data_IF_439521006695
#
_entry.id   IF_439521006695
#
_cell.length_a   1.000
_cell.length_b   1.000
_cell.length_c   1.000
_cell.angle_alpha   90.00
_cell.angle_beta   90.00
_cell.angle_gamma   90.00
#
_symmetry.space_group_name_H-M   'P 1'
#
loop_
_entity.id
_entity.type
_entity.pdbx_description
1 polymer ?
#
# COMPACT_ATOMS: atom_id res chain seq x y z
N UNK A 1 14.08 -10.13 6.24
CA UNK A 1 15.36 -9.40 4.98
C UNK A 1 14.76 -8.76 3.66
N UNK A 2 13.31 -8.97 3.34
CA UNK A 2 13.29 -8.40 2.50
C UNK A 2 13.33 -6.83 2.48
N UNK A 3 12.23 -6.42 3.34
CA UNK A 3 12.32 -4.85 3.99
C UNK A 3 13.64 -4.53 4.76
N UNK A 4 14.32 -5.01 5.31
CA UNK A 4 15.80 -4.66 5.05
C UNK A 4 16.65 -4.35 4.20
N UNK A 5 16.71 -5.12 3.22
CA UNK A 5 16.96 -5.06 1.66
C UNK A 5 16.53 -3.44 1.61
N UNK A 6 15.52 -3.18 1.32
CA UNK A 6 14.87 -2.19 0.94
C UNK A 6 15.93 -1.03 1.65
N UNK A 7 15.37 -0.58 2.87
CA UNK A 7 15.95 0.49 3.39
C UNK A 7 17.54 0.45 3.73
N UNK A 8 18.01 -0.58 3.88
CA UNK A 8 19.78 -0.63 2.97
C UNK A 8 20.10 0.22 1.67
N UNK A 9 19.26 -0.28 1.07
CA UNK A 9 19.77 0.11 -0.61
C UNK A 9 19.36 2.13 -0.56
N UNK A 10 18.27 2.04 0.47
CA UNK A 10 18.06 4.07 0.51
C UNK A 10 18.93 4.41 1.04
N UNK A 11 19.45 3.58 2.58
CA UNK A 11 19.87 4.22 3.26
C UNK A 11 21.66 4.50 2.51
N UNK A 12 22.19 3.57 1.88
CA UNK A 12 22.99 3.89 1.22
C UNK A 12 23.44 5.19 -0.22
N UNK A 13 21.70 5.11 -0.63
CA UNK A 13 21.74 5.78 -1.99
C UNK A 13 22.04 7.80 -0.78
N UNK A 14 20.61 7.47 -0.06
CA UNK A 14 21.04 8.93 1.05
C UNK A 14 22.22 8.87 1.52
N UNK A 15 22.99 8.31 2.10
CA UNK A 15 24.17 8.68 2.49
C UNK A 15 25.23 9.23 1.36
N UNK A 16 24.94 8.82 0.48
CA UNK A 16 25.87 9.17 -1.10
C UNK A 16 25.61 10.35 -0.97
N UNK A 17 24.39 10.61 -1.44
CA UNK A 17 23.68 11.94 -1.55
C UNK A 17 23.84 13.49 -1.07
N UNK A 18 24.27 12.98 0.65
CA UNK A 18 24.79 13.82 1.92
C UNK A 18 26.00 14.08 1.33
N UNK A 19 27.19 12.80 1.09
CA UNK A 19 28.21 13.28 0.81
C UNK A 19 28.66 13.81 -0.29
N UNK A 20 27.66 13.77 -1.54
CA UNK A 20 27.85 14.71 -2.33
C UNK A 20 27.40 16.06 -2.42
N UNK A 21 26.98 16.37 -1.18
CA UNK A 21 26.80 17.92 -1.01
C UNK A 21 25.53 18.14 -1.35
N UNK A 22 24.41 17.25 -1.23
CA UNK A 22 22.74 17.60 -1.27
C UNK A 22 22.41 17.38 0.13
N UNK A 23 21.37 18.09 0.16
CA UNK A 23 20.65 18.37 1.28
C UNK A 23 19.73 17.25 0.79
N UNK A 24 19.39 16.08 1.51
CA UNK A 24 18.94 14.48 1.74
C UNK A 24 18.26 14.07 2.74
N UNK A 25 16.90 14.06 2.81
CA UNK A 25 16.02 13.49 3.60
C UNK A 25 15.64 12.09 3.54
N UNK A 26 15.89 11.25 4.39
CA UNK A 26 14.79 9.70 4.89
C UNK A 26 14.06 9.48 5.49
N UNK A 27 13.04 9.65 5.15
CA UNK A 27 11.58 9.62 5.65
C UNK A 27 11.02 8.18 4.94
N UNK A 28 10.17 7.98 6.05
CA UNK A 28 9.49 6.53 6.06
C UNK A 28 8.39 6.57 7.29
N UNK A 29 7.67 5.75 6.76
CA UNK A 29 6.37 5.22 7.91
C UNK A 29 5.75 3.75 7.96
N UNK A 30 5.72 3.10 8.72
CA UNK A 30 4.73 1.64 8.87
C UNK A 30 3.65 2.16 8.21
N UNK A 31 3.00 1.18 7.73
CA UNK A 31 1.83 0.64 7.07
C UNK A 31 1.39 -0.21 7.87
N UNK A 32 0.25 0.30 8.76
CA UNK A 32 -0.31 0.78 9.83
C UNK A 32 -1.69 -0.13 10.01
N UNK A 33 -2.77 -0.10 8.85
CA UNK A 33 -4.00 -0.42 8.53
C UNK A 33 -4.22 -1.61 7.63
N UNK A 34 -5.55 -2.07 7.93
CA UNK A 34 -6.07 -3.08 7.29
C UNK A 34 -6.88 -4.04 7.80
N UNK A 35 -7.54 -5.17 7.31
CA UNK A 35 -8.37 -5.67 7.84
C UNK A 35 -6.88 -7.31 8.09
N UNK A 36 -5.53 -7.07 8.08
CA UNK A 36 -4.93 -8.23 8.50
C UNK A 36 -4.54 -8.08 10.16
N UNK A 37 -4.44 -6.59 10.79
CA UNK A 37 -3.90 -5.72 11.53
C UNK A 37 -5.01 -6.22 12.65
N UNK A 38 -6.27 -5.56 12.10
CA UNK A 38 -7.57 -5.78 12.90
C UNK A 38 -7.43 -7.14 13.68
N UNK A 39 -7.44 -8.31 12.68
CA UNK A 39 -7.82 -10.04 12.60
C UNK A 39 -6.70 -10.42 13.68
N UNK A 40 -5.91 -10.06 13.58
CA UNK A 40 -4.31 -9.86 14.08
C UNK A 40 -4.28 -9.64 16.08
N UNK A 41 -4.83 -8.41 16.22
CA UNK A 41 -4.86 -8.05 16.74
C UNK A 41 -6.24 -9.01 18.24
N UNK A 42 -7.34 -9.08 17.38
CA UNK A 42 -8.08 -9.86 18.10
C UNK A 42 -7.98 -11.47 18.60
N UNK A 43 -7.09 -12.03 16.76
CA UNK A 43 -6.20 -13.47 17.68
C UNK A 43 -5.30 -13.41 19.15
N UNK A 44 -5.14 -11.94 19.54
CA UNK A 44 -4.12 -12.36 20.08
C UNK A 44 -4.30 -11.16 21.63
N UNK A 45 -5.37 -11.10 21.60
CA UNK A 45 -6.23 -10.45 22.42
C UNK A 45 -5.92 -8.82 23.08
N UNK A 46 -5.60 -8.36 22.26
CA UNK A 46 -5.47 -6.35 22.20
C UNK A 46 -5.86 -5.98 21.11
N UNK A 47 -5.85 -4.13 21.30
CA UNK A 47 -6.38 -3.54 20.59
C UNK A 47 -5.31 -3.49 19.31
N UNK A 48 -6.16 -3.20 18.26
CA UNK A 48 -5.10 -2.95 16.64
C UNK A 48 -4.15 -1.83 17.05
N UNK A 49 -4.31 -0.76 17.74
CA UNK A 49 -3.34 0.49 18.34
C UNK A 49 -2.61 -0.29 18.71
N UNK A 50 -2.59 -1.12 19.72
CA UNK A 50 -1.44 -1.60 20.67
C UNK A 50 -0.65 -2.16 19.80
N UNK A 51 -1.10 -3.15 18.98
CA UNK A 51 -0.66 -4.53 17.87
C UNK A 51 0.43 -3.46 16.93
N UNK A 52 -0.12 -2.20 16.68
CA UNK A 52 0.81 -1.46 15.73
C UNK A 52 1.82 -0.62 16.75
N UNK A 53 1.92 -0.02 17.41
CA UNK A 53 2.18 0.64 18.57
C UNK A 53 3.85 -0.43 18.78
N UNK A 54 3.54 -1.46 19.03
CA UNK A 54 4.55 -2.56 19.36
C UNK A 54 5.07 -2.82 18.18
N UNK A 55 4.79 -3.53 17.30
CA UNK A 55 5.33 -3.32 16.24
C UNK A 55 6.39 -2.51 15.36
N UNK A 56 5.92 -1.14 15.50
CA UNK A 56 6.63 0.01 15.24
C UNK A 56 8.29 0.20 16.35
N UNK A 57 7.83 -0.44 17.40
CA UNK A 57 8.89 -0.40 18.20
C UNK A 57 9.81 -0.87 17.54
N UNK A 58 9.48 -2.66 17.89
CA UNK A 58 10.41 -3.75 16.90
C UNK A 58 10.72 -3.05 15.57
N UNK A 59 10.26 -2.71 14.70
CA UNK A 59 11.09 -1.96 13.95
C UNK A 59 11.90 -0.90 13.80
N UNK A 60 11.58 -0.02 14.80
CA UNK A 60 12.85 0.86 15.34
C UNK A 60 13.86 0.62 15.60
N UNK A 61 14.12 -0.50 16.98
CA UNK A 61 15.04 -1.37 17.35
C UNK A 61 15.57 -2.22 16.06
N UNK A 62 15.00 -2.84 15.26
CA UNK A 62 15.50 -3.58 14.06
C UNK A 62 16.89 -2.18 13.14
N UNK A 63 15.92 -1.65 13.10
CA UNK A 63 16.61 -0.66 12.07
C UNK A 63 18.07 0.28 12.64
N UNK A 64 18.13 0.36 13.82
CA UNK A 64 19.10 0.93 14.63
C UNK A 64 19.79 -0.41 14.95
N UNK A 65 19.59 -1.79 14.82
CA UNK A 65 20.91 -2.35 14.60
C UNK A 65 21.76 -2.67 13.59
N UNK A 66 20.80 -2.40 12.41
CA UNK A 66 21.00 -2.46 10.93
C UNK A 66 21.71 -1.25 10.52
N UNK A 67 21.73 -0.34 11.09
CA UNK A 67 22.29 1.61 11.19
C UNK A 67 21.29 2.16 10.20
N UNK A 68 20.26 1.83 9.90
CA UNK A 68 19.67 2.65 8.75
C UNK A 68 19.22 4.02 9.91
N UNK A 69 19.45 5.53 8.72
CA UNK A 69 19.98 6.83 9.25
C UNK A 69 18.82 7.22 8.82
N UNK A 70 17.36 6.69 9.08
CA UNK A 70 16.20 7.54 8.80
C UNK A 70 16.02 8.85 9.51
N UNK A 71 15.69 9.97 8.89
CA UNK A 71 15.17 11.49 9.77
C UNK A 71 14.49 11.24 10.44
N UNK A 72 13.46 10.17 9.91
CA UNK A 72 11.97 10.56 10.51
C UNK A 72 11.28 8.97 10.05
N UNK A 73 11.09 8.01 11.18
CA UNK A 73 10.24 7.01 10.88
C UNK A 73 9.26 7.15 11.09
N UNK A 74 7.95 6.98 10.65
CA UNK A 74 6.71 7.57 11.41
C UNK A 74 5.83 5.98 11.23
N UNK A 75 4.54 6.45 11.43
CA UNK A 75 3.28 5.70 10.90
C UNK A 75 1.93 6.61 10.26
N UNK A 76 1.56 5.29 9.27
CA UNK A 76 0.29 6.14 8.88
C UNK A 76 -0.77 5.92 9.76
N UNK A 77 -0.94 5.33 10.66
CA UNK A 77 -2.13 5.85 11.59
C UNK A 77 -1.37 7.32 12.86
N UNK A 78 -1.69 7.71 11.87
CA UNK A 78 -1.00 9.30 12.51
C UNK A 78 -2.54 10.43 12.08
N UNK A 79 -2.22 11.65 12.83
CA UNK A 79 -3.02 12.45 13.09
C UNK A 79 -2.41 13.64 11.33
N UNK A 80 -1.31 13.58 10.76
CA UNK A 80 -0.81 13.69 9.64
C UNK A 80 -1.09 13.12 8.62
N UNK A 81 -1.33 11.44 8.68
CA UNK A 81 -1.53 10.81 7.66
C UNK A 81 -3.27 11.05 7.19
N UNK A 82 -4.06 10.91 8.27
CA UNK A 82 -5.18 11.24 8.31
C UNK A 82 -5.56 12.69 7.81
N UNK A 83 -5.00 13.44 7.91
CA UNK A 83 -5.61 15.10 7.40
C UNK A 83 -4.87 14.89 6.16
N UNK A 84 -3.61 14.71 5.55
CA UNK A 84 -3.68 14.58 4.09
C UNK A 84 -4.63 13.42 3.39
N UNK A 85 -4.79 12.19 3.80
CA UNK A 85 -5.86 10.89 3.14
C UNK A 85 -6.80 12.28 2.74
N UNK A 86 -7.63 12.63 3.89
CA UNK A 86 -8.87 13.71 3.99
C UNK A 86 -8.68 14.42 2.78
N UNK A 87 -7.44 15.48 2.78
CA UNK A 87 -7.58 16.31 2.13
C UNK A 87 -7.53 15.75 0.46
N UNK A 88 -6.52 14.87 0.03
CA UNK A 88 -6.15 14.75 -0.99
C UNK A 88 -7.45 13.96 -1.83
N UNK A 89 -7.88 12.50 -0.83
CA UNK A 89 -9.28 12.48 -1.24
C UNK A 89 -10.50 13.02 -1.67
N UNK A 90 -10.49 14.66 -0.69
CA UNK A 90 -12.05 16.14 -1.33
C UNK A 90 -11.37 16.85 -2.46
N UNK A 91 -9.88 16.67 -2.50
CA UNK A 91 -9.27 17.23 -3.85
C UNK A 91 -9.54 16.49 -5.16
N UNK A 92 -10.01 15.04 -5.16
CA UNK A 92 -10.06 13.65 -6.39
C UNK A 92 -11.50 14.20 -6.46
N UNK A 93 -12.28 14.29 -5.22
CA UNK A 93 -13.72 14.12 -5.27
C UNK A 93 -13.88 15.44 -5.81
N UNK A 94 -13.62 16.56 -5.85
CA UNK A 94 -13.68 17.48 -6.59
C UNK A 94 -13.52 17.68 -7.93
N UNK A 95 -12.15 17.44 -8.19
CA UNK A 95 -12.33 16.92 -9.75
C UNK A 95 -12.49 15.92 -10.39
N UNK A 96 -14.05 15.27 -9.68
CA UNK A 96 -15.07 14.55 -10.21
C UNK A 96 -14.16 12.99 -10.44
N UNK A 97 -13.02 12.82 -9.57
CA UNK A 97 -12.44 11.52 -10.25
C UNK A 97 -12.64 10.64 -9.28
N UNK A 98 -13.25 10.51 -8.13
CA UNK A 98 -14.31 9.86 -7.37
C UNK A 98 -15.72 9.14 -7.98
N UNK A 99 -16.03 7.63 -8.09
CA UNK A 99 -16.99 7.20 -8.34
C UNK A 99 -17.53 6.22 -7.64
N UNK A 100 -18.87 6.76 -7.75
CA UNK A 100 -19.65 5.17 -6.78
C UNK A 100 -19.94 4.14 -7.71
N UNK A 101 -19.82 2.78 -7.22
CA UNK A 101 -20.15 1.56 -7.51
C UNK A 101 -20.72 0.68 -7.13
N UNK A 102 -22.02 -0.45 -6.99
CA UNK A 102 -22.32 -1.09 -6.46
C UNK A 102 -21.69 -2.47 -6.88
N UNK A 103 -21.31 -2.93 -5.85
CA UNK A 103 -20.68 -4.44 -6.43
C UNK A 103 -20.78 -5.33 -5.30
N UNK A 104 -20.95 -7.11 -5.96
CA UNK A 104 -20.99 -7.66 -5.24
C UNK A 104 -20.06 -8.65 -4.31
N UNK A 105 -20.04 -8.91 -3.19
CA UNK A 105 -18.92 -9.46 -2.73
C UNK A 105 -19.35 -10.38 -1.53
N UNK A 106 -18.47 -11.49 -1.28
CA UNK A 106 -18.89 -12.39 0.16
C UNK A 106 -19.15 -11.91 0.87
N UNK A 107 -19.62 -12.37 2.25
CA UNK A 107 -19.87 -11.53 3.26
C UNK A 107 -20.31 -12.70 4.14
N UNK A 108 -19.37 -12.78 5.21
CA UNK A 108 -19.49 -14.01 6.12
C UNK A 108 -20.54 -13.47 7.36
N UNK A 109 -21.69 -13.91 7.17
CA UNK A 109 -22.95 -13.92 8.59
C UNK A 109 -22.46 -13.77 10.04
N UNK A 110 -21.18 -15.13 10.32
CA UNK A 110 -21.15 -14.97 11.66
C UNK A 110 -20.28 -13.90 11.89
N UNK A 111 -19.41 -13.52 11.39
CA UNK A 111 -18.14 -12.32 11.77
C UNK A 111 -18.84 -11.01 11.12
N UNK A 112 -19.79 -11.07 10.37
CA UNK A 112 -20.62 -9.38 10.01
C UNK A 112 -19.93 -8.36 9.42
N UNK A 113 -19.15 -9.73 8.55
CA UNK A 113 -17.88 -8.53 7.88
C UNK A 113 -17.87 -9.04 5.96
N UNK A 114 -17.32 -7.85 5.08
CA UNK A 114 -17.32 -8.37 3.68
C UNK A 114 -15.83 -9.32 4.06
N UNK A 115 -15.59 -10.43 2.74
CA UNK A 115 -14.57 -10.82 2.70
C UNK A 115 -13.84 -10.43 1.85
N UNK A 116 -12.42 -10.15 1.84
CA UNK A 116 -11.64 -10.72 1.12
C UNK A 116 -11.16 -11.36 0.55
N UNK A 117 -10.69 -11.37 -0.71
CA UNK A 117 -10.15 -12.79 -1.72
C UNK A 117 -9.02 -13.89 -0.62
N UNK A 118 -8.65 -13.27 -0.32
CA UNK A 118 -7.52 -14.00 1.27
C UNK A 118 -8.39 -14.70 2.23
N UNK A 119 -9.82 -14.18 2.66
CA UNK A 119 -10.33 -14.66 3.72
C UNK A 119 -11.57 -15.36 3.07
N UNK A 120 -11.24 -15.81 1.38
CA UNK A 120 -12.31 -17.25 0.42
C UNK A 120 -11.39 -17.78 0.47
N UNK A 121 -11.72 -19.12 0.73
CA UNK A 121 -10.95 -20.35 0.02
C UNK A 121 -12.47 -20.90 -0.52
N UNK A 122 -12.31 -21.45 -2.01
CA UNK A 122 -13.17 -22.86 -2.65
C UNK A 122 -12.54 -23.44 -3.57
N UNK A 123 -13.45 -23.79 -4.58
CA UNK A 123 -12.94 -24.82 -5.57
C UNK A 123 -12.66 -23.75 -6.84
N UNK A 124 -11.33 -23.67 -7.71
CA UNK A 124 -10.94 -23.01 -8.56
C UNK A 124 -12.29 -23.04 -9.63
N UNK A 125 -13.10 -21.72 -10.19
CA UNK A 125 -13.74 -21.77 -11.12
C UNK A 125 -13.57 -22.12 -12.80
N UNK A 126 -12.39 -23.05 -12.55
CA UNK A 126 -11.99 -23.10 -14.19
C UNK A 126 -11.56 -24.33 -14.50
N UNK A 127 -9.90 -25.17 -13.27
CA UNK A 127 -9.92 -26.25 -12.98
C UNK A 127 -10.33 -27.52 -11.84
N UNK A 128 -11.34 -26.69 -11.18
CA UNK A 128 -11.88 -27.66 -9.91
C UNK A 128 -10.69 -27.60 -9.37
N UNK A 129 -9.82 -27.33 -8.83
CA UNK A 129 -8.84 -27.28 -7.73
C UNK A 129 -9.38 -27.15 -6.47
N UNK A 130 -9.06 -27.93 -5.18
CA UNK A 130 -9.72 -27.30 -3.91
C UNK A 130 -8.87 -26.23 -3.47
N UNK A 131 -9.13 -25.88 -2.65
CA UNK A 131 -7.90 -24.67 -1.23
C UNK A 131 -7.94 -23.95 -1.91
N UNK A 132 -8.22 -22.92 -2.90
CA UNK A 132 -7.96 -21.97 -3.59
C UNK A 132 -8.51 -20.93 -3.59
N UNK A 133 -7.89 -19.62 -3.47
CA UNK A 133 -8.26 -18.44 -2.37
C UNK A 133 -9.13 -17.29 -3.61
N UNK A 134 -9.19 -16.40 -3.24
CA UNK A 134 -10.37 -15.88 -4.20
C UNK A 134 -9.85 -14.52 -5.10
N UNK A 135 -8.58 -14.87 -5.65
CA UNK A 135 -8.13 -13.77 -6.13
C UNK A 135 -6.79 -14.93 -7.43
N UNK A 136 -6.63 -16.02 -7.20
CA UNK A 136 -6.16 -17.03 -8.03
C UNK A 136 -6.27 -18.31 -8.07
N UNK A 137 -5.61 -19.00 -9.06
CA UNK A 137 -5.89 -20.31 -8.48
C UNK A 137 -3.76 -20.70 -8.86
N UNK A 138 -3.45 -21.45 -7.52
CA UNK A 138 -2.18 -21.83 -7.61
C UNK A 138 -1.47 -23.20 -8.53
N UNK A 139 -2.81 -24.08 -9.02
CA UNK A 139 -2.38 -24.81 -9.80
C UNK A 139 -2.50 -24.23 -11.23
N UNK A 140 -3.60 -23.62 -11.90
CA UNK A 140 -3.69 -23.45 -13.40
C UNK A 140 -3.91 -22.12 -13.72
N UNK A 141 -3.20 -21.26 -12.69
CA UNK A 141 -2.86 -19.71 -12.47
C UNK A 141 -3.86 -19.02 -12.95
N UNK A 142 -4.84 -19.46 -13.10
CA UNK A 142 -6.28 -18.41 -13.89
C UNK A 142 -6.65 -17.07 -12.76
N UNK A 143 -7.14 -15.87 -13.10
CA UNK A 143 -7.19 -15.37 -12.32
C UNK A 143 -9.36 -15.16 -12.00
N UNK A 144 -9.43 -14.70 -11.24
CA UNK A 144 -10.62 -14.94 -11.22
C UNK A 144 -11.68 -14.23 -9.94
N UNK A 145 -12.57 -13.35 -9.44
CA UNK A 145 -12.92 -13.35 -8.56
C UNK A 145 -13.74 -13.75 -7.43
N UNK A 146 -13.72 -13.45 -6.34
CA UNK A 146 -13.51 -14.66 -5.05
C UNK A 146 -15.04 -15.07 -5.30
N UNK A 147 -15.87 -14.06 -5.41
CA UNK A 147 -17.65 -14.81 -6.14
C UNK A 147 -17.55 -15.36 -6.81
N UNK A 148 -16.61 -15.79 -7.99
CA UNK A 148 -16.65 -17.01 -8.86
C UNK A 148 -16.17 -18.37 -7.94
N UNK A 149 -15.91 -18.24 -7.09
CA UNK A 149 -15.17 -19.73 -6.65
C UNK A 149 -16.78 -20.03 -6.41
N UNK A 150 -16.32 -21.58 -6.95
CA UNK A 150 -17.23 -22.93 -6.66
C UNK A 150 -16.98 -23.26 -4.76
N UNK A 151 -18.21 -23.32 -4.46
CA UNK A 151 -18.33 -23.90 -3.02
C UNK A 151 -17.18 -23.18 -1.79
N UNK A 152 -17.86 -21.61 -1.80
CA UNK A 152 -16.95 -20.77 -1.07
C UNK A 152 -16.72 -21.13 0.13
N UNK A 153 -15.73 -20.87 0.87
CA UNK A 153 -15.87 -21.15 2.71
C UNK A 153 -15.02 -19.57 3.20
N UNK A 154 -15.74 -19.02 4.36
CA UNK A 154 -14.92 -17.99 5.19
C UNK A 154 -13.69 -19.05 5.65
N UNK A 155 -12.64 -18.24 5.39
CA UNK A 155 -11.14 -18.46 6.16
C UNK A 155 -11.09 -18.35 7.89
N UNK A 156 -12.21 -17.49 8.02
CA UNK A 156 -12.37 -16.69 9.37
C UNK A 156 -13.36 -17.40 10.50
N UNK A 157 -14.48 -18.04 9.88
CA UNK A 157 -15.60 -18.63 10.23
C UNK A 157 -15.89 -20.18 10.21
N UNK A 158 -15.20 -20.87 9.10
CA UNK A 158 -15.50 -22.05 8.39
C UNK A 158 -17.11 -21.79 7.81
N UNK A 159 -17.62 -20.73 7.81
CA UNK A 159 -19.04 -20.66 7.11
C UNK A 159 -18.80 -20.59 5.99
N UNK A 160 -20.21 -20.68 5.31
CA UNK A 160 -20.53 -20.55 3.83
C UNK A 160 -20.95 -19.42 3.70
N UNK A 161 -20.08 -18.19 3.12
CA UNK A 161 -20.35 -17.07 2.79
C UNK A 161 -21.65 -16.74 1.83
N UNK A 162 -22.47 -15.44 2.17
CA UNK A 162 -23.18 -15.27 1.31
C UNK A 162 -23.51 -14.07 0.14
N UNK A 163 -23.28 -13.85 -0.78
CA UNK A 163 -23.49 -12.59 -1.79
C UNK A 163 -24.34 -11.36 -1.26
N UNK A 164 -23.79 -10.45 -1.22
CA UNK A 164 -24.25 -9.21 -0.81
C UNK A 164 -23.88 -7.77 -1.73
N UNK A 165 -24.94 -7.19 -1.61
CA UNK A 165 -24.42 -5.89 -2.66
C UNK A 165 -23.77 -4.78 -1.72
N UNK A 166 -22.34 -3.43 -1.90
CA UNK A 166 -22.34 -2.77 -0.80
C UNK A 166 -21.70 -1.83 -2.58
N UNK A 167 -22.40 -0.49 -1.79
CA UNK A 167 -21.86 0.73 -2.48
C UNK A 167 -20.41 0.88 -2.21
N UNK A 168 -19.52 0.94 -3.06
CA UNK A 168 -18.36 1.37 -2.96
C UNK A 168 -17.38 2.48 -3.66
N UNK A 169 -16.30 3.27 -3.38
CA UNK A 169 -15.68 4.34 -4.08
C UNK A 169 -15.03 4.16 -4.41
N UNK A 170 -14.66 4.09 -6.18
CA UNK A 170 -13.56 4.05 -7.32
C UNK A 170 -12.87 5.05 -7.74
N UNK A 171 -11.53 5.53 -7.59
CA UNK A 171 -10.75 6.25 -8.48
C UNK A 171 -10.70 5.80 -9.66
N UNK A 172 -11.11 6.95 -10.41
CA UNK A 172 -11.22 6.33 -12.16
C UNK A 172 -10.36 6.86 -12.39
N UNK A 173 -9.20 5.60 -12.57
CA UNK A 173 -7.78 5.36 -12.89
C UNK A 173 -7.50 5.08 -14.12
N UNK A 174 -8.65 4.79 -15.35
CA UNK A 174 -8.70 4.21 -16.22
C UNK A 174 -9.02 5.44 -17.29
N UNK A 175 -9.05 6.74 -16.76
CA UNK A 175 -9.62 8.06 -17.83
C UNK A 175 -8.13 8.44 -17.39
N UNK A 176 -6.58 8.18 -16.44
CA UNK A 176 -5.54 8.69 -16.17
C UNK A 176 -4.77 8.68 -16.86
N UNK A 177 -4.63 7.86 -18.22
CA UNK A 177 -3.65 6.80 -18.80
C UNK A 177 -2.72 7.83 -19.36
N UNK A 178 -3.01 9.11 -19.93
CA UNK A 178 -1.92 9.86 -20.35
C UNK A 178 -1.31 10.24 -19.61
N UNK A 179 -1.81 11.13 -18.48
CA UNK A 179 -0.90 11.51 -17.49
C UNK A 179 0.17 10.67 -16.69
N UNK A 180 -0.54 9.08 -16.79
CA UNK A 180 0.76 8.26 -16.42
C UNK A 180 2.03 8.29 -17.66
N UNK A 181 1.26 8.25 -18.48
CA UNK A 181 2.24 8.05 -19.72
C UNK A 181 3.43 9.47 -19.40
N UNK A 182 2.86 10.74 -19.03
CA UNK A 182 3.93 11.68 -19.45
C UNK A 182 4.19 11.73 -17.79
N UNK A 183 3.84 11.45 -16.70
CA UNK A 183 4.92 11.07 -15.61
C UNK A 183 5.94 10.54 -16.06
N UNK A 184 5.74 8.71 -16.75
CA UNK A 184 6.34 8.24 -16.83
C UNK A 184 7.80 8.55 -17.55
N UNK A 185 7.16 9.47 -18.93
CA UNK A 185 8.36 9.77 -19.35
C UNK A 185 9.26 11.19 -19.04
N UNK A 186 8.83 11.82 -18.22
CA UNK A 186 9.52 12.64 -17.32
C UNK A 186 10.29 12.17 -15.62
N UNK A 187 9.96 11.18 -15.58
CA UNK A 187 10.68 10.19 -14.29
C UNK A 187 11.57 9.63 -14.41
N UNK A 188 12.45 9.21 -13.39
CA UNK A 188 13.73 8.47 -13.26
C UNK A 188 13.39 7.00 -12.73
N UNK A 189 13.21 5.93 -14.19
CA UNK A 189 12.50 4.49 -13.83
C UNK A 189 13.59 3.90 -14.89
N UNK A 190 14.18 2.86 -13.93
CA UNK A 190 14.54 1.65 -14.46
C UNK A 190 14.29 1.54 -16.03
N UNK A 191 15.06 0.52 -16.56
CA UNK A 191 14.37 0.49 -18.08
C UNK A 191 13.43 -1.07 -17.65
N UNK A 192 13.53 -1.99 -17.15
CA UNK A 192 12.92 -2.77 -17.30
C UNK A 192 11.19 -2.71 -16.37
N UNK A 193 11.20 -1.96 -15.37
CA UNK A 193 10.44 -1.53 -14.93
C UNK A 193 8.99 -0.48 -15.72
N UNK A 194 10.00 0.40 -16.60
CA UNK A 194 9.30 1.19 -18.05
C UNK A 194 8.45 0.37 -18.61
N UNK A 195 9.35 -1.00 -19.08
CA UNK A 195 8.61 -1.79 -20.14
C UNK A 195 7.66 -2.02 -19.26
N UNK A 196 7.58 -3.04 -18.38
CA UNK A 196 6.24 -3.30 -17.52
C UNK A 196 5.11 -2.59 -17.19
N UNK A 197 5.14 -1.34 -17.01
CA UNK A 197 4.45 -0.15 -17.06
C UNK A 197 3.89 0.36 -18.58
N UNK A 198 4.66 -0.21 -19.10
CA UNK A 198 4.51 0.42 -20.78
C UNK A 198 3.29 -1.10 -21.41
N UNK A 199 3.07 -2.11 -20.81
CA UNK A 199 2.59 -3.64 -20.84
C UNK A 199 1.06 -2.92 -20.26
N UNK A 200 1.29 -2.64 -18.90
CA UNK A 200 0.11 -1.98 -18.11
C UNK A 200 -0.75 -1.11 -18.80
N UNK A 201 -0.14 0.23 -19.18
CA UNK A 201 -0.68 1.30 -20.17
C UNK A 201 -1.49 0.73 -21.24
N UNK A 202 -0.68 -0.50 -21.92
CA UNK A 202 -1.49 -0.64 -23.19
C UNK A 202 -2.62 -1.84 -22.86
N UNK A 203 -2.88 -1.95 -21.43
CA UNK A 203 -3.97 -2.76 -21.47
C UNK A 203 -4.95 -2.11 -21.19
N UNK A 204 -6.38 -2.74 -20.80
CA UNK A 204 -7.52 -1.62 -20.04
C UNK A 204 -7.11 -1.39 -18.56
N UNK A 205 -6.54 -0.17 -17.84
CA UNK A 205 -6.75 0.35 -17.17
C UNK A 205 -7.64 0.22 -15.95
N UNK A 206 -8.06 -0.44 -15.17
CA UNK A 206 -9.07 -0.80 -14.47
C UNK A 206 -9.25 0.89 -13.06
N UNK A 207 -10.64 0.98 -13.00
CA UNK A 207 -11.05 1.90 -12.02
C UNK A 207 -10.55 1.47 -10.61
N UNK A 208 -10.17 1.93 -9.55
CA UNK A 208 -9.74 1.25 -8.51
C UNK A 208 -10.48 1.69 -7.56
N UNK A 209 -10.89 0.40 -6.55
CA UNK A 209 -11.87 0.27 -5.60
C UNK A 209 -10.93 1.16 -4.17
N UNK A 210 -11.57 2.27 -3.23
CA UNK A 210 -10.51 3.00 -2.63
C UNK A 210 -11.19 2.86 -1.17
N UNK A 211 -12.56 1.99 -0.86
CA UNK A 211 -13.16 1.94 -0.21
C UNK A 211 -13.57 0.50 0.60
N UNK A 212 -13.87 0.46 1.68
CA UNK A 212 -13.83 -0.53 2.55
C UNK A 212 -15.03 -0.62 3.56
N UNK A 213 -15.33 -1.53 3.53
CA UNK A 213 -16.73 -2.03 4.73
C UNK A 213 -16.13 -1.92 5.88
N UNK A 214 -17.21 -1.69 7.02
CA UNK A 214 -16.80 -1.84 8.50
C UNK A 214 -17.24 -3.11 8.98
N UNK A 215 -16.33 -4.22 9.44
CA UNK A 215 -15.40 -3.44 10.26
C UNK A 215 -14.18 -3.64 9.83
N UNK A 216 -13.43 -2.65 9.79
CA UNK A 216 -11.76 -2.35 9.33
C UNK A 216 -10.83 -1.88 10.21
N UNK A 217 -10.31 -1.74 10.09
CA UNK A 217 -8.88 -0.93 10.92
C UNK A 217 -8.30 0.00 10.14
N UNK A 218 -8.52 1.30 9.84
CA UNK A 218 -8.49 2.68 9.15
C UNK A 218 -9.10 4.03 9.38
N UNK A 219 -8.60 4.66 8.30
CA UNK A 219 -9.29 5.80 8.90
C UNK A 219 -10.92 6.18 7.99
N UNK A 220 -11.82 6.57 8.52
CA UNK A 220 -13.25 6.57 7.72
C UNK A 220 -13.12 7.70 6.62
N UNK A 221 -13.75 7.44 5.41
CA UNK A 221 -13.96 8.55 4.76
C UNK A 221 -14.44 9.17 4.82
N UNK A 222 -14.62 10.56 4.88
CA UNK A 222 -15.26 12.04 4.75
C UNK A 222 -16.34 11.79 3.98
N UNK A 223 -17.73 11.93 5.33
CA UNK A 223 -19.26 12.04 4.30
C UNK A 223 -19.46 10.77 4.24
N UNK A 224 -18.80 9.48 4.48
CA UNK A 224 -19.53 8.15 5.17
C UNK A 224 -18.95 7.39 6.38
N UNK A 225 -20.45 7.14 6.79
CA UNK A 225 -20.23 6.39 7.77
C UNK A 225 -19.73 5.34 8.10
N UNK A 226 -19.68 4.42 7.14
CA UNK A 226 -19.80 3.00 7.52
C UNK A 226 -18.15 2.75 6.35
N UNK A 227 -17.64 3.67 5.58
CA UNK A 227 -16.55 3.06 5.12
C UNK A 227 -15.06 3.98 5.67
N UNK A 228 -14.09 2.92 4.94
CA UNK A 228 -12.89 3.52 4.95
C UNK A 228 -11.99 3.52 4.11
N UNK A 229 -10.78 4.30 4.33
CA UNK A 229 -9.73 4.19 2.87
C UNK A 229 -9.36 2.66 2.79
N UNK A 230 -9.00 2.05 2.12
CA UNK A 230 -8.62 1.22 1.59
C UNK A 230 -6.65 1.74 2.03
N UNK A 231 -5.85 0.63 2.47
CA UNK A 231 -4.60 0.31 3.10
C UNK A 231 -3.96 1.01 1.61
N UNK A 232 -3.96 0.72 0.41
CA UNK A 232 -3.35 1.39 -0.41
C UNK A 232 -3.57 2.68 -1.03
N UNK A 233 -4.67 3.26 -0.75
CA UNK A 233 -5.05 4.81 -0.48
C UNK A 233 -3.89 5.25 0.31
N UNK A 234 -3.48 4.91 1.67
CA UNK A 234 -3.45 6.15 2.95
C UNK A 234 -1.69 5.92 2.94
N UNK A 235 -1.30 4.61 2.89
CA UNK A 235 -0.19 4.27 2.93
C UNK A 235 0.78 4.62 2.10
N UNK A 236 0.94 5.01 0.89
CA UNK A 236 2.02 6.01 0.42
C UNK A 236 1.67 7.27 0.99
N UNK A 237 0.97 8.03 1.02
CA UNK A 237 0.55 9.31 1.99
C UNK A 237 1.17 9.27 3.15
N UNK A 238 1.96 8.50 3.76
CA UNK A 238 2.51 7.96 4.80
C UNK A 238 4.18 8.63 4.54
N UNK A 239 4.44 8.55 3.59
CA UNK A 239 5.64 9.93 3.45
C UNK A 239 5.89 10.90 3.25
N UNK A 240 4.41 11.51 3.14
CA UNK A 240 3.92 12.93 2.80
C UNK A 240 3.85 13.22 4.73
N UNK A 241 2.76 12.76 5.42
CA UNK A 241 2.75 12.48 6.40
C UNK A 241 3.66 12.30 7.41
N UNK A 242 5.24 11.59 7.11
CA UNK A 242 6.25 11.32 8.00
C UNK A 242 7.15 12.49 7.81
N UNK A 243 7.02 13.26 6.65
CA UNK A 243 7.85 14.36 6.57
C UNK A 243 6.83 15.89 7.17
N UNK A 244 5.75 16.20 6.66
CA UNK A 244 5.42 16.72 8.10
C UNK A 244 5.27 16.77 9.71
N UNK A 245 5.62 15.57 10.07
CA UNK A 245 6.13 15.05 11.33
C UNK A 245 7.19 15.45 11.62
N UNK A 246 8.16 15.10 10.47
CA UNK A 246 9.42 15.68 10.74
C UNK A 246 9.53 17.40 11.18
N UNK A 247 8.67 18.05 10.24
CA UNK A 247 8.97 19.62 10.10
C UNK A 247 8.32 20.06 10.89
N UNK A 248 7.15 19.13 11.57
CA UNK A 248 6.56 19.97 12.93
C UNK A 248 7.64 19.71 14.49
N UNK A 249 8.56 18.26 14.36
CA UNK A 249 9.35 18.70 15.24
C UNK A 249 10.32 19.19 15.37
N UNK A 250 11.08 19.89 13.93
CA UNK A 250 11.82 20.83 13.78
C UNK A 250 11.11 22.25 13.85
N UNK A 251 10.06 22.27 14.30
CA UNK A 251 9.51 23.77 14.16
C UNK A 251 9.61 24.60 12.53
N UNK A 252 9.59 23.80 11.50
CA UNK A 252 9.56 23.88 10.23
C UNK A 252 7.50 23.67 9.38
N UNK A 253 7.14 23.50 9.73
CA UNK A 253 5.77 22.95 9.28
C UNK A 253 5.27 23.96 8.69
N UNK A 254 5.23 25.47 8.28
CA UNK A 254 4.97 26.13 6.99
C UNK A 254 6.26 25.72 6.07
N UNK A 255 6.97 25.28 5.72
CA UNK A 255 7.93 24.63 4.49
C UNK A 255 7.11 23.23 3.75
N UNK A 256 5.89 23.03 4.76
CA UNK A 256 5.73 21.68 3.64
C UNK A 256 4.91 21.90 2.70
N UNK A 257 4.08 23.06 2.50
CA UNK A 257 3.48 23.40 1.39
C UNK A 257 4.56 23.90 0.48
N UNK A 258 5.59 24.54 0.08
CA UNK A 258 6.44 24.87 -0.47
C UNK A 258 6.89 23.86 -1.07
N UNK A 259 7.39 22.91 -0.35
CA UNK A 259 8.15 21.75 -0.62
C UNK A 259 7.28 20.65 -1.04
N UNK A 260 6.22 20.80 -1.12
CA UNK A 260 5.02 19.39 -1.82
C UNK A 260 4.22 20.28 -2.41
N UNK A 261 4.43 21.37 -3.27
CA UNK A 261 4.08 22.20 -3.89
C UNK A 261 4.26 21.26 -5.45
N UNK A 262 2.94 21.20 -6.68
CA UNK A 262 3.62 20.57 -7.52
C UNK A 262 4.56 21.41 -8.63
N UNK A 263 4.60 22.41 -7.94
CA UNK A 263 5.84 23.49 -9.09
C UNK A 263 7.01 23.48 -8.49
N UNK A 264 7.79 22.81 -6.79
CA UNK A 264 8.44 22.45 -5.65
C UNK A 264 9.86 22.15 -7.03
N UNK A 265 10.58 22.76 -6.93
CA UNK A 265 12.60 22.02 -7.19
C UNK A 265 12.83 21.20 -6.55
N UNK A 266 12.14 20.91 -5.28
CA UNK A 266 12.61 19.52 -4.16
C UNK A 266 12.72 18.20 -5.07
N UNK A 267 13.28 17.51 -5.10
CA UNK A 267 13.05 15.93 -5.93
C UNK A 267 13.15 14.82 -5.00
N UNK A 268 11.87 14.30 -5.51
CA UNK A 268 11.30 12.87 -4.59
C UNK A 268 11.56 11.79 -5.29
N UNK A 269 12.37 10.96 -4.43
CA UNK A 269 12.63 9.59 -5.31
C UNK A 269 12.30 8.75 -4.22
N UNK A 270 11.38 7.58 -4.63
CA UNK A 270 10.88 6.18 -4.23
C UNK A 270 11.72 5.31 -4.44
N UNK A 271 12.52 4.03 -3.33
CA UNK A 271 12.52 2.86 -3.13
C UNK A 271 11.77 1.64 -2.85
N UNK A 272 11.52 0.92 -3.64
CA UNK A 272 10.47 0.31 -3.49
C UNK A 272 10.75 -1.44 -3.64
N UNK A 273 10.09 -2.45 -3.55
CA UNK A 273 10.06 -3.67 -3.44
C UNK A 273 8.98 -3.60 -4.77
N UNK A 274 9.32 -4.62 -5.69
CA UNK A 274 8.56 -4.75 -7.44
C UNK A 274 6.81 -5.51 -7.16
N UNK A 275 6.36 -5.86 -5.64
CA UNK A 275 5.17 -5.92 -5.22
C UNK A 275 4.27 -5.34 -5.20
N UNK A 276 4.86 -3.54 -4.93
CA UNK A 276 3.88 -2.84 -4.20
C UNK A 276 4.46 -1.65 -5.52
N UNK A 277 4.94 -1.71 -6.78
CA UNK A 277 5.18 -0.82 -8.04
C UNK A 277 3.78 -0.53 -8.90
N UNK A 278 2.92 -1.51 -8.59
CA UNK A 278 1.74 -0.86 -9.33
C UNK A 278 0.97 -0.18 -8.82
N UNK A 279 1.11 0.28 -7.24
CA UNK A 279 0.76 1.26 -6.38
C UNK A 279 1.58 2.54 -6.58
N UNK A 280 2.78 2.56 -6.93
CA UNK A 280 3.69 3.45 -6.73
C UNK A 280 4.12 4.50 -7.93
N UNK A 281 3.33 3.74 -9.44
CA UNK A 281 4.04 3.67 -10.64
C UNK A 281 2.73 4.22 -11.17
N UNK A 282 1.51 3.42 -11.27
CA UNK A 282 -0.09 4.27 -12.02
C UNK A 282 -0.68 4.93 -10.67
N UNK A 283 -0.67 4.73 -9.57
CA UNK A 283 -1.79 4.98 -8.86
C UNK A 283 -1.45 6.41 -7.91
N UNK A 284 -0.09 6.21 -7.45
CA UNK A 284 0.09 7.57 -6.21
C UNK A 284 0.64 8.73 -7.04
N UNK A 285 1.28 8.79 -8.36
CA UNK A 285 1.63 9.97 -9.41
C UNK A 285 0.65 10.53 -9.39
N UNK A 286 -0.45 9.98 -10.19
CA UNK A 286 -1.87 10.92 -10.75
C UNK A 286 -3.06 11.34 -9.57
N UNK A 287 -2.68 10.25 -8.39
CA UNK A 287 -3.27 10.89 -7.06
C UNK A 287 -2.42 12.08 -6.79
N UNK A 288 -1.23 12.41 -6.64
CA UNK A 288 -1.20 13.50 -6.40
C UNK A 288 -0.95 14.76 -7.32
N UNK A 289 -0.93 14.44 -8.90
CA UNK A 289 -0.91 15.01 -9.09
C UNK A 289 -2.17 16.09 -9.44
N UNK A 290 -3.39 15.20 -9.68
CA UNK A 290 -4.89 15.88 -9.68
C UNK A 290 -4.53 16.38 -8.12
N UNK A 291 -4.23 16.35 -7.02
CA UNK A 291 -4.63 16.66 -5.98
C UNK A 291 -3.13 18.29 -5.76
N UNK A 292 -2.68 18.91 -6.88
CA UNK A 292 -2.10 19.81 -6.70
C UNK A 292 -0.64 19.71 -6.14
N UNK A 293 -0.54 18.15 -5.69
CA UNK A 293 0.99 17.95 -4.83
C UNK A 293 2.02 17.73 -6.08
N UNK A 294 3.13 17.36 -5.52
CA UNK A 294 4.70 17.50 -5.79
C UNK A 294 4.51 16.06 -6.44
N UNK A 295 4.60 15.07 -7.71
CA UNK A 295 4.46 13.90 -7.69
C UNK A 295 6.57 13.42 -7.56
N UNK A 296 6.41 11.87 -7.65
CA UNK A 296 8.27 11.44 -7.71
C UNK A 296 8.97 11.71 -8.40
N UNK A 297 9.90 12.04 -8.58
CA UNK A 297 10.66 12.34 -9.61
C UNK A 297 11.79 10.94 -10.39
N UNK A 298 11.37 10.19 -9.47
CA UNK A 298 11.87 8.60 -9.36
C UNK A 298 11.26 7.74 -8.79
N UNK A 299 11.04 6.48 -9.23
CA UNK A 299 10.63 5.36 -8.38
C UNK A 299 11.90 4.03 -8.96
N UNK A 300 12.76 3.61 -7.89
CA UNK A 300 13.84 2.53 -8.25
C UNK A 300 12.73 1.39 -7.67
N UNK A 301 12.71 0.17 -7.76
CA UNK A 301 12.51 -1.14 -8.01
C UNK A 301 13.31 -2.32 -7.60
N UNK A 302 13.56 -2.73 -7.00
CA UNK A 302 14.27 -4.29 -6.54
C UNK A 302 13.27 -5.70 -6.67
N UNK A 303 14.34 -6.51 -6.99
CA UNK A 303 12.85 -7.67 -7.10
C UNK A 303 12.94 -8.42 -5.71
N UNK A 304 12.33 -9.88 -5.81
CA UNK A 304 12.17 -10.00 -4.25
C UNK A 304 13.67 -11.27 -4.06
N UNK A 305 13.89 -11.13 -2.96
CA UNK A 305 15.16 -11.68 -2.52
C UNK A 305 14.34 -13.07 -2.64
N UNK A 306 15.84 -13.95 -2.50
CA UNK A 306 15.56 -15.74 -2.87
C UNK A 306 16.44 -15.99 -2.36
N UNK A 307 16.00 -17.25 -1.41
CA UNK A 307 16.91 -18.60 -0.92
C UNK A 307 17.39 -19.74 -1.57
N UNK A 308 18.46 -20.26 -2.38
CA UNK A 308 18.13 -21.16 -3.07
C UNK A 308 17.75 -21.24 -4.64
N UNK A 309 17.51 -19.85 -4.98
CA UNK A 309 16.47 -19.51 -6.12
C UNK A 309 15.24 -19.38 -6.00
N UNK A 310 14.34 -20.05 -4.61
CA UNK A 310 13.69 -19.64 -4.17
C UNK A 310 12.74 -18.97 -3.80
N UNK A 311 11.86 -17.68 -3.88
CA UNK A 311 10.95 -17.26 -3.08
C UNK A 311 11.24 -16.89 -2.00
N UNK A 312 11.80 -15.87 -0.72
CA UNK A 312 11.39 -16.31 0.46
C UNK A 312 9.85 -16.28 0.78
N UNK A 313 9.68 -16.99 1.71
CA UNK A 313 8.27 -17.13 2.17
C UNK A 313 7.85 -17.86 3.43
N UNK A 314 7.23 -17.09 4.97
CA UNK A 314 6.62 -17.69 5.51
C UNK A 314 5.85 -19.23 5.80
N UNK A 315 5.04 -19.10 4.73
CA UNK A 315 3.92 -20.23 4.30
C UNK A 315 5.16 -21.08 4.55
N UNK A 316 6.43 -21.14 3.27
CA UNK A 316 7.64 -21.94 2.79
C UNK A 316 8.29 -22.73 3.95
N UNK A 317 8.27 -22.10 4.89
CA UNK A 317 9.46 -22.23 6.14
C UNK A 317 10.84 -22.15 5.70
N UNK A 318 10.93 -21.21 4.73
CA UNK A 318 12.21 -20.63 4.09
C UNK A 318 12.87 -19.09 4.33
N UNK A 319 11.74 -19.00 5.64
CA UNK A 319 11.99 -17.36 5.78
C UNK A 319 13.09 -16.70 6.68
N UNK A 320 14.01 -15.76 6.52
CA UNK A 320 14.87 -15.37 7.47
C UNK A 320 14.49 -13.74 8.55
N UNK A 321 14.06 -14.18 9.51
CA UNK A 321 13.61 -12.99 9.63
C UNK A 321 14.96 -11.93 9.95
N UNK A 322 14.85 -9.87 10.07
CA UNK A 322 15.56 -9.40 9.83
C UNK A 322 16.54 -9.48 11.30
N UNK A 323 16.19 -10.06 12.68
CA UNK A 323 16.82 -10.21 13.79
C UNK A 323 17.99 -11.54 13.83
N UNK A 324 17.25 -12.84 13.06
CA UNK A 324 17.43 -13.64 13.25
C UNK A 324 18.96 -13.77 12.11
N UNK A 325 18.78 -13.06 11.53
CA UNK A 325 20.29 -12.63 10.83
C UNK A 325 21.50 -11.64 11.14
N UNK A 326 21.12 -10.74 11.90
CA UNK A 326 22.02 -10.38 13.10
C UNK A 326 22.63 -11.22 13.95
N UNK A 327 22.09 -11.72 14.88
CA UNK A 327 22.53 -12.79 15.62
C UNK A 327 23.26 -13.92 14.77
#
# INVERSE_FOLDING_TARGET
>A
LGHILEHTQTDIWVRFQRLYGNDCLYLCADDAHGTPIMLKAEEIGISPEKLIENVQKDHISTFDKYKISHDNFHTTHSTENKQLSERIFNALNDEGLIEKKIINQLFDEDKQMFLSDRYVKGKCPKCDADEQYGDNCEKCSATYNAIDLKEPISVLSGSIPVVKESEHLFFKLSTLGDQITDWLDNSRIQEPVRNKLNEWLKGDLKDWDISRDNPYFGFKIPGYENKYFYVWLDAPIGYLASHLNYLKKNKLESDFEKIWNKDSSTEVFHFIGKDIMYFHTLFFPVMLKNSALKTPNGVFVHGFLTLNGEKMSKSRGNFISAQNYIE
#
